data_IF_015922118805
#
_entry.id   IF_015922118805
#
_cell.length_a   1.000
_cell.length_b   1.000
_cell.length_c   1.000
_cell.angle_alpha   90.00
_cell.angle_beta   90.00
_cell.angle_gamma   90.00
#
_symmetry.space_group_name_H-M   'P 1'
#
loop_
_entity.id
_entity.type
_entity.pdbx_description
1 polymer ?
#
# COMPACT_ATOMS: atom_id res chain seq x y z
N UNK A 1 22.79 0.56 -18.17
CA UNK A 1 21.74 -0.34 -18.37
C UNK A 1 20.86 0.60 -17.48
N UNK A 2 19.63 1.00 -18.43
CA UNK A 2 18.81 1.65 -17.37
C UNK A 2 17.58 0.32 -16.76
N UNK A 3 17.77 0.62 -15.31
CA UNK A 3 17.02 -0.74 -15.24
C UNK A 3 15.67 -0.20 -15.18
N UNK A 4 15.16 -1.30 -15.34
CA UNK A 4 12.97 -0.90 -15.20
C UNK A 4 12.76 -0.88 -13.84
N UNK A 5 11.85 0.05 -14.06
CA UNK A 5 10.99 0.40 -12.35
C UNK A 5 11.05 -0.77 -11.89
N UNK A 6 10.58 -1.43 -10.25
CA UNK A 6 10.03 -2.48 -10.15
C UNK A 6 8.18 -2.10 -10.31
N UNK A 7 7.90 -3.16 -10.69
CA UNK A 7 6.18 -3.66 -10.34
C UNK A 7 5.72 -3.86 -8.98
N UNK A 8 5.29 -3.02 -8.23
CA UNK A 8 5.20 -2.71 -6.88
C UNK A 8 3.34 -2.98 -6.75
N UNK A 9 3.05 -4.17 -6.10
CA UNK A 9 1.52 -4.34 -5.29
C UNK A 9 2.28 -4.03 -3.71
N UNK A 10 1.49 -2.88 -3.02
CA UNK A 10 1.68 -2.47 -1.91
C UNK A 10 0.10 -3.15 -1.07
N UNK A 11 0.14 -4.08 -0.55
CA UNK A 11 -1.09 -4.33 -0.22
C UNK A 11 -0.98 -3.88 1.44
N UNK A 12 -2.48 -3.89 1.74
CA UNK A 12 -2.70 -3.01 3.25
C UNK A 12 -4.19 -3.68 3.82
N UNK A 13 -3.86 -4.06 5.41
CA UNK A 13 -4.84 -4.34 5.91
C UNK A 13 -5.12 -3.92 7.10
N UNK A 14 -5.81 -3.26 7.60
CA UNK A 14 -6.72 -2.81 8.44
C UNK A 14 -6.84 -3.45 9.88
N UNK A 15 -6.13 -3.02 10.64
CA UNK A 15 -5.80 -3.89 12.34
C UNK A 15 -7.10 -4.00 12.83
N UNK A 16 -7.27 -4.86 13.66
CA UNK A 16 -8.23 -4.88 14.73
C UNK A 16 -7.89 -3.56 15.74
N UNK A 17 -7.52 -3.09 16.01
CA UNK A 17 -7.24 -1.44 17.13
C UNK A 17 -7.82 -0.86 16.19
N UNK A 18 -7.91 -0.52 14.99
CA UNK A 18 -9.00 0.66 14.13
C UNK A 18 -10.91 0.24 14.78
N UNK A 19 -11.28 -1.21 14.34
CA UNK A 19 -12.44 -1.24 14.38
C UNK A 19 -12.58 -1.44 15.87
N UNK A 20 -11.49 -1.80 16.79
CA UNK A 20 -12.17 -1.74 18.37
C UNK A 20 -12.30 0.09 18.66
N UNK A 21 -11.84 1.08 17.71
CA UNK A 21 -12.22 2.37 18.22
C UNK A 21 -13.67 2.73 17.64
N UNK A 22 -14.11 3.40 18.84
CA UNK A 22 -15.73 4.32 18.70
C UNK A 22 -15.59 5.13 17.39
N UNK A 23 -16.98 4.96 16.27
CA UNK A 23 -17.09 5.21 15.68
C UNK A 23 -17.15 7.07 15.18
N UNK A 24 -17.00 7.57 16.79
CA UNK A 24 -16.59 9.46 16.30
C UNK A 24 -14.78 9.88 16.36
N UNK A 25 -14.31 8.31 16.33
CA UNK A 25 -13.14 8.76 16.43
C UNK A 25 -12.24 7.90 15.45
N UNK A 26 -12.71 7.27 14.38
CA UNK A 26 -12.14 6.64 13.25
C UNK A 26 -11.71 7.38 12.36
N UNK A 27 -12.52 8.79 12.59
CA UNK A 27 -11.95 9.97 11.45
C UNK A 27 -10.47 9.89 11.64
N UNK A 28 -9.66 10.29 12.70
CA UNK A 28 -7.97 10.29 12.60
C UNK A 28 -7.39 9.47 12.03
N UNK A 29 -8.12 8.23 11.72
CA UNK A 29 -7.25 7.11 11.44
C UNK A 29 -7.68 7.40 9.92
N UNK A 30 -8.40 7.98 9.50
CA UNK A 30 -8.96 7.92 7.51
C UNK A 30 -8.24 9.70 7.66
N UNK A 31 -7.49 10.21 8.15
CA UNK A 31 -7.12 11.77 8.01
C UNK A 31 -5.58 10.36 7.48
N UNK A 32 -4.93 10.20 8.74
CA UNK A 32 -3.58 10.06 8.50
C UNK A 32 -3.52 8.75 7.25
N UNK A 33 -4.65 7.53 7.18
CA UNK A 33 -4.56 6.44 5.90
C UNK A 33 -4.50 7.44 4.79
N UNK A 34 -5.37 8.80 4.47
CA UNK A 34 -5.27 9.47 3.37
C UNK A 34 -4.03 10.30 2.76
N UNK A 35 -3.42 11.02 3.82
CA UNK A 35 -1.86 11.56 3.99
C UNK A 35 -1.13 10.47 3.63
N UNK A 36 -0.97 9.74 4.30
CA UNK A 36 0.18 8.31 4.24
C UNK A 36 0.20 7.96 2.60
N UNK A 37 -1.69 7.56 2.13
CA UNK A 37 -1.67 7.49 0.38
C UNK A 37 -1.37 8.64 -0.44
N UNK A 38 -1.26 9.77 0.01
CA UNK A 38 -0.82 11.11 -0.77
C UNK A 38 0.54 11.43 -0.92
N UNK A 39 1.07 11.04 0.36
CA UNK A 39 3.33 11.04 0.48
C UNK A 39 3.22 9.96 -0.49
N UNK A 40 2.73 8.58 -0.29
CA UNK A 40 3.02 7.37 -1.20
C UNK A 40 3.21 8.26 -2.61
N UNK A 41 2.36 8.52 -2.94
CA UNK A 41 1.93 9.15 -4.59
C UNK A 41 3.00 9.71 -4.63
N UNK A 42 3.25 10.89 -3.80
CA UNK A 42 4.19 12.12 -4.31
C UNK A 42 5.58 11.29 -3.87
N UNK A 43 5.97 10.78 -3.41
CA UNK A 43 7.14 10.37 -3.52
C UNK A 43 8.00 9.79 -4.32
N UNK A 44 9.23 10.68 -4.50
CA UNK A 44 10.00 10.50 -6.01
C UNK A 44 11.00 9.25 -6.11
N UNK A 45 10.61 8.87 -7.70
CA UNK A 45 11.07 7.34 -8.09
C UNK A 45 9.52 6.47 -8.05
N UNK A 46 8.64 7.43 -7.42
CA UNK A 46 6.92 6.36 -7.56
C UNK A 46 5.81 6.64 -8.49
N UNK A 47 5.69 5.89 -9.21
CA UNK A 47 4.34 6.12 -10.54
C UNK A 47 3.15 5.06 -10.12
N UNK A 48 2.08 5.49 -9.37
CA UNK A 48 0.61 4.72 -9.13
C UNK A 48 0.35 4.52 -10.40
N UNK A 49 0.19 3.40 -10.37
CA UNK A 49 -0.47 3.06 -11.80
C UNK A 49 -2.07 2.73 -11.75
N UNK A 50 -2.38 2.37 -10.18
CA UNK A 50 -3.99 2.19 -9.88
C UNK A 50 -4.27 1.78 -8.52
N UNK A 51 -5.36 2.16 -7.82
CA UNK A 51 -5.94 1.61 -6.34
C UNK A 51 -6.88 0.31 -6.46
N UNK A 52 -7.26 -0.18 -5.42
CA UNK A 52 -8.52 -1.06 -5.85
C UNK A 52 -8.46 -1.12 -3.78
N UNK A 53 -9.99 -0.79 -3.92
CA UNK A 53 -10.39 -0.92 -2.21
C UNK A 53 -11.27 -1.99 -2.23
N UNK A 54 -11.00 -3.01 -1.45
CA UNK A 54 -11.42 -4.51 -1.23
C UNK A 54 -12.43 -4.79 -0.07
N UNK A 55 -12.62 -3.28 0.61
CA UNK A 55 -13.14 -3.35 1.81
C UNK A 55 -14.79 -4.06 1.77
N UNK A 56 -14.98 -3.53 0.09
CA UNK A 56 -16.58 -3.97 0.45
C UNK A 56 -16.67 -5.23 -0.07
N UNK A 57 -15.92 -6.45 -0.45
CA UNK A 57 -15.77 -7.93 0.15
C UNK A 57 -14.92 -8.31 1.26
N UNK A 58 -14.15 -7.51 1.62
CA UNK A 58 -13.45 -7.87 3.29
C UNK A 58 -13.56 -6.91 4.10
N UNK A 59 -14.68 -7.64 4.61
CA UNK A 59 -15.07 -6.00 6.28
C UNK A 59 -14.53 -7.01 7.26
N UNK A 60 -13.80 -5.93 8.11
CA UNK A 60 -13.14 -6.53 9.14
C UNK A 60 -11.35 -5.92 9.12
N UNK A 61 -10.67 -7.05 10.10
CA UNK A 61 -9.42 -7.01 10.36
C UNK A 61 -8.98 -7.67 9.27
N UNK A 62 -7.78 -7.30 8.70
CA UNK A 62 -6.89 -8.48 7.69
C UNK A 62 -5.47 -8.63 8.19
N UNK A 63 -5.07 -9.65 8.34
CA UNK A 63 -3.56 -9.89 8.69
C UNK A 63 -2.66 -10.25 7.81
N UNK A 64 -3.08 -10.45 6.40
CA UNK A 64 -2.61 -11.28 5.27
C UNK A 64 -3.78 -11.39 4.22
N UNK A 65 -3.28 -12.06 3.14
CA UNK A 65 -4.35 -12.26 1.80
C UNK A 65 -5.21 -12.80 2.63
N UNK A 66 -7.02 -12.11 2.00
CA UNK A 66 -7.13 -10.88 1.14
C UNK A 66 -7.06 -9.75 1.73
N UNK A 67 -6.37 -8.63 1.67
CA UNK A 67 -6.21 -7.23 2.14
C UNK A 67 -7.32 -6.24 1.70
N UNK A 68 -6.96 -5.34 2.31
CA UNK A 68 -8.00 -4.11 2.74
C UNK A 68 -8.26 -3.44 1.80
N UNK A 69 -6.66 -2.92 0.88
CA UNK A 69 -6.59 -2.11 -0.15
C UNK A 69 -5.30 -2.58 -0.85
N UNK A 70 -5.34 -2.03 -1.70
CA UNK A 70 -4.13 -2.17 -2.85
C UNK A 70 -3.93 -0.99 -3.32
N UNK A 71 -2.62 -0.49 -3.55
CA UNK A 71 -1.50 0.13 -4.47
C UNK A 71 -0.81 -0.32 -5.50
N UNK A 72 -1.03 -0.23 -6.64
CA UNK A 72 -0.25 -0.50 -7.93
C UNK A 72 0.34 0.00 -8.41
N UNK A 73 1.81 0.48 -8.33
CA UNK A 73 2.60 1.31 -8.50
C UNK A 73 4.03 0.60 -9.54
N UNK A 74 4.18 1.45 -10.34
CA UNK A 74 6.06 1.35 -10.58
C UNK A 74 7.08 1.88 -9.71
N UNK A 75 7.61 2.03 -9.44
CA UNK A 75 8.93 1.81 -8.08
C UNK A 75 10.85 1.80 -8.41
N UNK A 76 11.29 2.94 -8.33
CA UNK A 76 12.84 3.08 -9.42
C UNK A 76 13.49 1.99 -8.69
N UNK A 77 13.53 1.52 -7.03
CA UNK A 77 14.63 0.61 -6.49
C UNK A 77 13.57 0.14 -5.25
N UNK A 78 14.65 -0.59 -4.68
CA UNK A 78 14.29 -1.36 -3.41
C UNK A 78 14.20 -0.42 -1.99
N UNK A 79 15.37 0.29 -1.64
CA UNK A 79 15.23 1.53 -1.17
C UNK A 79 14.44 2.22 -0.74
N UNK A 80 13.52 2.59 -2.00
CA UNK A 80 12.13 3.67 -2.45
C UNK A 80 10.94 2.98 -2.10
N UNK A 81 11.05 1.42 -2.16
CA UNK A 81 9.93 0.54 -1.63
C UNK A 81 9.84 0.28 -0.51
N UNK A 82 10.79 0.09 -0.04
CA UNK A 82 11.37 0.41 1.93
C UNK A 82 10.78 1.94 2.67
N UNK A 83 11.28 3.10 1.68
CA UNK A 83 10.94 4.38 2.24
C UNK A 83 9.37 4.33 2.33
N UNK A 84 8.71 3.86 1.17
CA UNK A 84 6.90 3.63 1.02
C UNK A 84 6.36 3.01 2.80
N UNK A 85 7.34 1.38 2.48
CA UNK A 85 6.50 1.25 3.66
C UNK A 85 6.87 1.69 4.87
N UNK A 86 8.37 2.50 5.12
CA UNK A 86 8.42 3.11 6.42
C UNK A 86 6.99 4.28 6.70
N UNK A 87 6.68 4.63 5.78
CA UNK A 87 5.30 5.61 6.09
C UNK A 87 4.30 5.08 7.35
N UNK A 88 4.26 3.77 7.30
CA UNK A 88 3.30 3.66 8.34
C UNK A 88 4.16 3.28 9.76
N UNK A 89 5.34 3.65 9.86
CA UNK A 89 5.92 3.89 11.47
C UNK A 89 5.83 5.46 11.60
N UNK A 90 6.25 6.44 10.40
CA UNK A 90 6.56 7.82 10.52
C UNK A 90 5.07 8.62 10.38
N UNK A 91 4.12 8.03 9.82
CA UNK A 91 2.98 8.53 9.46
C UNK A 91 1.95 8.70 11.47
N UNK A 92 2.27 9.98 11.98
CA UNK A 92 1.81 9.49 13.04
C UNK A 92 0.15 10.03 13.32
N UNK A 93 -0.77 9.19 14.08
CA UNK A 93 -2.30 9.88 15.02
C UNK A 93 -2.13 9.94 16.78
N UNK A 94 -2.20 10.94 17.00
CA UNK A 94 -1.64 11.54 18.13
C UNK A 94 -0.36 10.54 18.96
N UNK A 95 -0.38 9.88 19.72
CA UNK A 95 0.73 9.05 20.00
C UNK A 95 1.11 7.96 19.59
N UNK A 96 0.29 7.39 18.56
CA UNK A 96 0.81 6.34 18.15
C UNK A 96 1.14 6.47 16.19
N UNK A 97 2.11 5.87 15.80
CA UNK A 97 2.16 5.59 14.19
C UNK A 97 0.90 4.78 13.98
N UNK A 98 0.90 5.10 12.50
CA UNK A 98 -0.32 4.41 11.62
C UNK A 98 -0.06 2.68 11.53
N UNK A 99 0.90 2.24 11.60
CA UNK A 99 1.37 0.35 11.60
C UNK A 99 -0.06 -0.01 13.15
N UNK A 100 -0.21 0.95 14.09
CA UNK A 100 -1.06 0.50 14.69
C UNK A 100 -2.56 -0.08 14.33
N UNK A 101 -2.76 0.72 13.54
CA UNK A 101 -4.25 0.96 13.03
C UNK A 101 -4.05 -0.16 11.20
N UNK A 102 -3.29 -0.06 10.83
CA UNK A 102 -3.29 -0.53 9.47
C UNK A 102 -1.53 -1.57 9.32
N UNK A 103 -1.70 -2.09 8.09
CA UNK A 103 -0.25 -2.83 7.63
C UNK A 103 -0.12 -2.61 6.88
N UNK A 104 1.11 -2.49 6.18
CA UNK A 104 1.66 -3.16 4.95
C UNK A 104 2.48 -3.84 4.42
N UNK A 105 1.93 -4.35 3.04
CA UNK A 105 3.33 -5.77 2.88
C UNK A 105 3.97 -5.14 1.33
N UNK A 106 4.87 -5.00 0.81
CA UNK A 106 4.94 -5.00 -0.62
C UNK A 106 5.13 -6.24 -1.16
N UNK A 107 4.85 -6.18 -2.40
CA UNK A 107 4.96 -7.47 -3.62
C UNK A 107 5.90 -6.95 -4.60
N UNK A 108 6.94 -7.22 -5.00
CA UNK A 108 7.83 -6.52 -5.77
C UNK A 108 8.41 -7.44 -6.89
N UNK A 109 7.78 -7.29 -8.29
CA UNK A 109 7.79 -8.48 -9.46
C UNK A 109 8.48 -7.30 -10.52
N UNK A 110 7.90 -7.17 -11.80
CA UNK A 110 8.21 -6.98 -13.01
C UNK A 110 6.73 -6.47 -13.55
N UNK A 111 6.82 -6.18 -14.62
CA UNK A 111 5.71 -5.86 -15.45
C UNK A 111 5.63 -6.77 -16.40
N UNK A 112 4.27 -7.67 -16.29
CA UNK A 112 4.28 -9.02 -16.93
C UNK A 112 4.11 -8.46 -18.25
N UNK A 113 5.03 -9.04 -19.44
CA UNK A 113 5.25 -9.11 -20.92
C UNK A 113 4.92 -10.17 -21.21
N UNK A 114 4.80 -10.94 -22.47
CA UNK A 114 4.89 -12.12 -22.82
C UNK A 114 5.93 -11.92 -24.36
N UNK A 115 6.44 -12.89 -23.74
CA UNK A 115 7.90 -13.47 -24.64
C UNK A 115 7.24 -13.55 -25.45
N UNK A 116 8.49 -12.53 -27.02
CA UNK A 116 8.31 -12.78 -28.24
C UNK A 116 8.11 -13.61 -29.22
N UNK A 117 9.02 -14.71 -28.22
CA UNK A 117 9.20 -15.98 -28.61
C UNK A 117 7.84 -17.23 -28.89
N UNK A 118 6.82 -16.65 -27.78
CA UNK A 118 5.56 -17.27 -28.11
C UNK A 118 4.47 -16.49 -29.39
N UNK A 119 3.81 -17.43 -29.97
CA UNK A 119 3.29 -17.20 -30.90
C UNK A 119 1.95 -16.69 -30.25
N UNK A 120 0.83 -15.62 -30.34
CA UNK A 120 -0.33 -15.26 -29.96
C UNK A 120 -0.97 -15.89 -30.92
N UNK A 121 -2.10 -16.69 -29.96
CA UNK A 121 -3.52 -16.88 -30.58
C UNK A 121 -4.56 -15.58 -31.24
#
# INVERSE_FOLDING_TARGET
MTDQPLRVLFCMGINQNFFDLPKSQIGMVWTAFAGMLAELAATEGVTVLGTMDDDSHLVGPSAGWPWTCYVLADVVDQPTVRDVCNLFRTTMIGEHALWRYATIEARIGRELTIRSDVPTA
#
